data_IF_864745663633
#
_entry.id   IF_864745663633
#
_cell.length_a   1.000
_cell.length_b   1.000
_cell.length_c   1.000
_cell.angle_alpha   90.00
_cell.angle_beta   90.00
_cell.angle_gamma   90.00
#
_symmetry.space_group_name_H-M   'P 1'
#
loop_
_entity.id
_entity.type
_entity.pdbx_description
1 polymer ?
#
# COMPACT_ATOMS: atom_id res chain seq x y z
N UNK A 1 -14.95 4.80 -13.61
CA UNK A 1 -14.29 4.36 -12.35
C UNK A 1 -12.98 4.15 -12.37
N UNK A 2 -12.49 5.17 -11.84
CA UNK A 2 -10.98 5.32 -11.27
C UNK A 2 -10.11 4.23 -11.36
N UNK A 3 -8.59 4.06 -11.74
CA UNK A 3 -7.83 2.75 -12.01
C UNK A 3 -7.09 3.22 -10.90
N UNK A 4 -6.58 2.56 -9.87
CA UNK A 4 -5.62 2.71 -8.74
C UNK A 4 -4.43 1.92 -8.55
N UNK A 5 -2.91 2.02 -8.63
CA UNK A 5 -2.42 1.07 -8.41
C UNK A 5 -1.97 1.35 -6.86
N UNK A 6 -1.86 0.33 -5.87
CA UNK A 6 -1.94 0.39 -4.26
C UNK A 6 -0.28 -0.02 -3.94
N UNK A 7 0.39 0.12 -2.92
CA UNK A 7 1.50 -0.80 -2.49
C UNK A 7 1.00 -0.75 -1.13
N UNK A 8 1.38 -2.44 -0.77
CA UNK A 8 0.79 -3.17 0.35
C UNK A 8 2.23 -3.50 1.15
N UNK A 9 2.69 -3.08 2.27
CA UNK A 9 3.26 -4.00 3.08
C UNK A 9 2.98 -4.02 4.49
N UNK A 10 4.27 -5.20 4.96
CA UNK A 10 3.83 -6.14 6.57
C UNK A 10 4.90 -6.66 7.04
N UNK A 11 5.46 -5.84 8.15
CA UNK A 11 6.52 -6.78 8.56
C UNK A 11 6.59 -7.09 10.39
N UNK A 12 5.09 -7.23 10.07
CA UNK A 12 5.15 -7.28 12.33
C UNK A 12 3.92 -8.55 11.82
N UNK A 13 3.76 -9.95 12.58
CA UNK A 13 2.65 -10.89 13.00
C UNK A 13 2.51 -11.78 11.69
N UNK A 14 1.45 -12.34 11.36
CA UNK A 14 0.97 -12.98 10.33
C UNK A 14 0.97 -11.69 8.93
N UNK A 15 1.26 -11.34 8.55
CA UNK A 15 1.52 -10.20 7.27
C UNK A 15 0.89 -11.45 6.58
N UNK A 16 0.98 -11.83 5.64
CA UNK A 16 -0.21 -12.57 4.94
C UNK A 16 -1.23 -12.38 5.02
N UNK A 17 -1.72 -12.96 6.34
CA UNK A 17 -3.21 -12.68 7.06
C UNK A 17 -3.63 -11.26 7.11
N UNK A 18 -3.23 -10.36 7.36
CA UNK A 18 -2.71 -8.93 7.86
C UNK A 18 -3.18 -8.20 6.24
N UNK A 19 -2.10 -8.63 5.37
CA UNK A 19 -2.55 -7.84 3.78
C UNK A 19 -3.73 -8.42 2.93
N UNK A 20 -3.84 -9.81 3.53
CA UNK A 20 -5.29 -10.14 2.83
C UNK A 20 -6.59 -9.43 3.92
N UNK A 21 -6.62 -9.33 4.74
CA UNK A 21 -7.72 -8.44 5.39
C UNK A 21 -7.61 -6.99 4.98
N UNK A 22 -6.41 -6.27 5.01
CA UNK A 22 -6.26 -4.88 4.50
C UNK A 22 -7.21 -4.90 2.86
N UNK A 23 -6.91 -5.73 1.88
CA UNK A 23 -7.64 -6.37 0.32
C UNK A 23 -9.01 -6.23 0.84
N UNK A 24 -9.24 -7.49 1.93
CA UNK A 24 -10.91 -7.27 1.77
C UNK A 24 -11.53 -6.30 2.16
N UNK A 25 -10.89 -5.14 3.17
CA UNK A 25 -11.32 -4.06 3.90
C UNK A 25 -11.20 -2.52 2.88
N UNK A 26 -10.63 -2.94 1.73
CA UNK A 26 -10.26 -2.10 0.49
C UNK A 26 -11.88 -2.27 -0.83
N UNK A 27 -12.18 -3.50 -0.71
CA UNK A 27 -13.23 -4.26 -1.33
C UNK A 27 -14.10 -3.21 -0.89
N UNK A 28 -14.29 -4.11 0.50
CA UNK A 28 -15.72 -3.31 1.38
C UNK A 28 -16.11 -2.05 0.97
N UNK A 29 -14.56 -1.21 1.26
CA UNK A 29 -14.71 0.03 1.89
C UNK A 29 -14.74 1.31 0.34
N UNK A 30 -13.32 0.76 -0.42
CA UNK A 30 -13.02 1.67 -1.35
C UNK A 30 -13.29 1.40 -2.66
N UNK A 31 -13.80 0.17 -2.95
CA UNK A 31 -14.10 -0.12 -4.25
C UNK A 31 -13.91 -1.88 -4.44
N UNK A 32 -12.97 -2.13 -5.63
CA UNK A 32 -12.70 -3.64 -5.75
C UNK A 32 -11.40 -3.55 -6.59
N UNK A 33 -10.37 -4.60 -6.18
CA UNK A 33 -9.57 -4.76 -6.09
C UNK A 33 -9.35 -6.21 -6.99
N UNK A 34 -9.24 -5.55 -8.20
CA UNK A 34 -9.55 -6.44 -9.80
C UNK A 34 -7.59 -7.21 -10.11
N UNK A 35 -6.83 -6.93 -9.27
CA UNK A 35 -5.71 -7.46 -9.80
C UNK A 35 -4.81 -7.56 -8.63
N UNK A 36 -4.03 -8.60 -8.51
CA UNK A 36 -2.76 -8.66 -7.34
C UNK A 36 -1.45 -9.39 -7.50
N UNK A 37 -0.37 -8.86 -7.12
CA UNK A 37 0.70 -9.11 -7.60
C UNK A 37 1.06 -10.28 -6.94
N UNK A 38 1.92 -11.11 -6.74
CA UNK A 38 2.90 -12.23 -5.89
C UNK A 38 3.43 -11.55 -4.64
N UNK A 39 3.55 -11.80 -3.69
CA UNK A 39 4.33 -11.82 -2.39
C UNK A 39 6.14 -11.07 -2.47
N UNK A 40 6.47 -10.26 -2.49
CA UNK A 40 7.72 -10.21 -2.10
C UNK A 40 8.52 -10.01 -0.66
N UNK A 41 9.63 -10.24 -0.16
CA UNK A 41 10.10 -10.12 0.66
C UNK A 41 11.59 -9.52 0.54
N UNK A 42 11.21 -8.24 1.98
CA UNK A 42 12.21 -7.13 1.70
C UNK A 42 12.95 -7.29 2.43
N UNK A 43 14.31 -6.67 3.09
CA UNK A 43 15.06 -5.85 4.23
C UNK A 43 14.06 -4.94 4.55
N UNK A 44 14.19 -4.68 5.88
CA UNK A 44 13.22 -3.54 6.27
C UNK A 44 14.49 -2.33 5.76
N UNK A 45 13.35 -1.04 5.35
CA UNK A 45 13.99 0.37 4.38
C UNK A 45 14.23 1.03 5.86
N UNK A 46 15.30 1.59 5.85
CA UNK A 46 15.08 3.40 6.47
C UNK A 46 15.42 2.66 8.08
N UNK A 47 15.43 1.37 8.64
CA UNK A 47 15.81 1.22 10.01
C UNK A 47 15.93 -0.22 10.23
N UNK A 48 16.23 -0.33 11.61
CA UNK A 48 16.61 -1.59 11.86
C UNK A 48 15.76 -2.80 12.66
N UNK A 49 15.82 -3.70 11.81
CA UNK A 49 15.09 -4.77 12.75
C UNK A 49 15.00 -6.32 11.90
N UNK A 50 14.70 -6.95 12.84
CA UNK A 50 14.96 -8.80 12.32
C UNK A 50 13.52 -8.68 11.37
N UNK A 51 12.63 -8.09 11.22
CA UNK A 51 11.64 -8.33 10.83
C UNK A 51 11.71 -8.32 9.46
N UNK A 52 11.42 -9.19 8.83
CA UNK A 52 11.50 -8.73 7.10
C UNK A 52 9.94 -8.43 6.55
N UNK A 53 9.95 -7.09 5.69
CA UNK A 53 8.85 -6.64 4.63
C UNK A 53 8.28 -7.77 4.14
N UNK A 54 6.81 -7.91 3.99
CA UNK A 54 6.34 -8.76 2.72
C UNK A 54 5.20 -7.45 2.02
N UNK A 55 5.88 -7.54 1.08
CA UNK A 55 5.19 -6.32 0.15
C UNK A 55 4.31 -7.12 -1.00
N UNK A 56 3.71 -6.21 -1.27
CA UNK A 56 2.49 -6.46 -2.74
C UNK A 56 2.02 -5.34 -3.31
N UNK A 57 1.93 -5.25 -4.50
CA UNK A 57 0.71 -4.49 -5.47
C UNK A 57 -0.63 -4.56 -5.67
N UNK A 58 -1.64 -4.04 -5.64
CA UNK A 58 -3.22 -4.57 -6.06
C UNK A 58 -3.76 -3.08 -7.11
N UNK A 59 -4.66 -3.89 -7.92
CA UNK A 59 -5.06 -2.25 -8.75
C UNK A 59 -6.24 -2.51 -8.04
N UNK A 60 -6.87 -1.14 -7.83
CA UNK A 60 -8.16 -1.30 -6.90
C UNK A 60 -8.99 -0.10 -8.36
N UNK A 61 -10.33 -0.35 -8.31
CA UNK A 61 -11.54 0.14 -9.05
C UNK A 61 -12.32 1.10 -8.30
N UNK A 62 -12.21 2.20 -8.26
CA UNK A 62 -12.74 2.82 -7.29
C UNK A 62 -13.49 4.32 -8.01
N UNK A 63 -14.39 4.37 -7.11
CA UNK A 63 -15.38 6.22 -7.32
C UNK A 63 -15.12 7.11 -6.35
N UNK A 64 -14.22 6.37 -5.27
CA UNK A 64 -13.88 7.51 -4.45
C UNK A 64 -12.28 8.91 -5.13
N UNK A 65 -12.43 9.92 -4.77
CA UNK A 65 -11.39 10.67 -5.33
C UNK A 65 -9.98 10.44 -4.42
N UNK A 66 -9.51 10.95 -5.17
CA UNK A 66 -7.65 10.70 -4.13
C UNK A 66 -7.96 10.87 -3.10
N UNK A 67 -8.41 11.88 -2.49
CA UNK A 67 -8.35 12.77 -0.95
C UNK A 67 -9.56 11.47 -0.14
N UNK A 68 -10.91 11.20 -0.69
CA UNK A 68 -11.33 10.14 -0.08
C UNK A 68 -10.54 9.03 -0.10
N UNK A 69 -10.09 8.74 -0.87
CA UNK A 69 -9.44 7.27 -0.88
C UNK A 69 -8.42 7.24 0.10
N UNK A 70 -7.05 8.14 0.16
CA UNK A 70 -6.38 8.58 1.43
C UNK A 70 -6.68 8.22 2.62
N UNK A 71 -8.21 8.79 2.90
CA UNK A 71 -8.87 8.70 4.18
C UNK A 71 -8.91 7.47 4.52
N UNK A 72 -9.21 6.55 3.23
CA UNK A 72 -10.27 5.04 3.63
C UNK A 72 -9.12 4.38 4.03
N UNK A 73 -7.97 4.55 3.36
CA UNK A 73 -6.46 3.48 3.21
C UNK A 73 -5.96 3.93 4.80
N UNK A 74 -5.89 5.13 5.19
CA UNK A 74 -5.89 5.57 6.62
C UNK A 74 -6.35 4.92 7.63
N UNK A 75 -7.90 4.97 7.46
CA UNK A 75 -8.31 4.21 8.22
C UNK A 75 -8.56 2.76 8.50
N UNK A 76 -8.37 1.74 7.66
CA UNK A 76 -7.76 1.07 7.30
C UNK A 76 -6.28 0.42 7.87
N UNK A 77 -5.27 1.08 7.95
CA UNK A 77 -3.81 1.04 8.84
C UNK A 77 -3.80 1.06 10.30
N UNK A 78 -4.90 1.79 10.67
CA UNK A 78 -5.53 2.23 11.70
C UNK A 78 -5.60 1.28 12.39
N UNK A 79 -6.90 0.67 11.52
CA UNK A 79 -7.90 -0.41 11.89
C UNK A 79 -6.82 -1.50 12.08
N UNK A 80 -6.13 -1.70 11.43
CA UNK A 80 -5.10 -3.22 11.57
C UNK A 80 -4.10 -3.02 12.03
N UNK A 81 -3.53 -1.74 12.46
CA UNK A 81 -2.67 -1.36 13.47
C UNK A 81 -2.48 -1.04 14.32
N UNK A 82 -3.44 -0.20 14.96
CA UNK A 82 -3.47 1.03 16.02
C UNK A 82 -2.95 0.54 17.07
N UNK A 83 -2.72 -0.23 17.22
CA UNK A 83 -2.19 -0.79 18.48
C UNK A 83 -0.74 -0.65 18.45
N UNK A 84 -0.30 -0.68 17.92
CA UNK A 84 1.33 -0.11 17.88
C UNK A 84 1.13 1.56 17.41
N UNK A 85 1.64 2.04 18.49
CA UNK A 85 2.21 3.67 18.43
C UNK A 85 3.56 4.04 18.33
N UNK A 86 3.61 4.96 17.14
CA UNK A 86 5.12 5.75 17.19
C UNK A 86 5.39 5.69 18.46
N UNK A 87 7.12 5.55 18.69
CA UNK A 87 7.48 6.54 19.87
C UNK A 87 8.18 7.48 19.25
N UNK A 88 8.57 8.67 19.55
CA UNK A 88 9.54 9.39 19.22
C UNK A 88 9.64 9.72 17.88
N UNK A 89 8.64 9.85 16.97
CA UNK A 89 8.73 9.93 15.54
C UNK A 89 9.60 8.87 14.99
N UNK A 90 10.00 8.07 15.63
CA UNK A 90 11.25 6.99 14.54
C UNK A 90 10.25 5.64 14.08
N UNK A 91 10.81 5.72 12.82
CA UNK A 91 10.56 4.45 12.21
C UNK A 91 9.80 3.17 12.95
N UNK A 92 8.99 2.23 12.71
CA UNK A 92 8.82 1.16 13.34
C UNK A 92 8.59 0.34 12.40
N UNK A 93 8.13 -1.01 12.88
CA UNK A 93 7.93 -2.20 12.30
C UNK A 93 6.17 -1.94 11.95
N UNK A 94 6.12 -2.22 11.16
CA UNK A 94 4.43 -1.81 10.94
C UNK A 94 3.13 -3.02 10.51
N UNK A 95 2.22 -3.81 11.23
CA UNK A 95 1.54 -4.45 10.79
C UNK A 95 1.10 -4.44 9.11
N UNK A 96 0.63 -3.17 8.54
CA UNK A 96 0.18 -2.46 7.51
C UNK A 96 0.56 -1.49 7.03
N UNK A 97 1.04 -1.33 6.39
CA UNK A 97 1.14 0.02 5.37
C UNK A 97 0.69 0.24 3.65
N UNK A 98 -0.03 0.94 3.59
CA UNK A 98 -0.66 1.07 2.51
C UNK A 98 -0.19 2.63 1.68
N UNK A 99 -0.07 2.40 0.69
CA UNK A 99 0.34 3.86 -0.36
C UNK A 99 0.00 3.47 -1.47
N UNK A 100 -0.42 5.11 -2.13
CA UNK A 100 -1.44 5.28 -2.98
C UNK A 100 -0.18 5.28 -3.89
N UNK A 101 0.10 4.97 -4.75
CA UNK A 101 1.55 4.97 -6.20
C UNK A 101 0.56 5.56 -6.94
N UNK A 102 -0.40 5.66 -7.90
CA UNK A 102 -0.77 6.25 -9.29
C UNK A 102 -2.82 5.85 -8.86
N UNK A 103 -2.73 6.94 -9.31
CA UNK A 103 -4.67 7.21 -9.78
C UNK A 103 -4.26 7.61 -11.24
N UNK A 104 -5.03 6.60 -12.15
CA UNK A 104 -5.28 7.27 -13.55
C UNK A 104 -3.91 7.97 -13.81
N UNK A 105 -4.27 8.72 -14.52
CA UNK A 105 -3.10 9.98 -14.49
C UNK A 105 -2.68 11.25 -14.15
N UNK A 106 -3.42 11.14 -12.55
CA UNK A 106 -3.62 12.36 -11.97
C UNK A 106 -2.50 12.53 -11.40
N UNK A 107 -2.02 14.16 -11.40
CA UNK A 107 -0.85 14.36 -10.97
C UNK A 107 -1.35 15.61 -9.59
N UNK A 108 -0.86 15.00 -8.72
CA UNK A 108 -1.06 15.28 -7.42
C UNK A 108 0.52 15.88 -6.91
N UNK A 109 0.10 17.53 -6.54
CA UNK A 109 1.66 17.78 -4.96
C UNK A 109 1.09 18.37 -4.18
N UNK A 110 0.99 17.81 -3.05
CA UNK A 110 0.35 18.40 -1.69
C UNK A 110 1.48 17.68 -0.96
N UNK A 111 1.16 18.43 0.71
CA UNK A 111 1.69 17.76 2.11
C UNK A 111 0.92 16.41 2.09
N UNK A 112 0.01 16.13 2.22
CA UNK A 112 -0.63 14.73 2.24
C UNK A 112 -0.84 13.61 1.22
N UNK A 113 -0.13 14.07 0.11
CA UNK A 113 -0.87 13.22 -1.13
C UNK A 113 0.01 13.77 -2.65
N UNK A 114 1.13 13.00 -2.63
CA UNK A 114 1.80 12.86 -3.96
C UNK A 114 1.32 11.57 -4.68
N UNK A 115 0.98 12.26 -6.33
CA UNK A 115 0.41 11.03 -7.30
C UNK A 115 1.39 11.95 -8.64
N UNK A 116 2.13 10.53 -9.43
CA UNK A 116 2.29 9.54 -8.80
C UNK A 116 3.50 9.43 -7.62
N UNK A 117 3.69 8.36 -6.76
CA UNK A 117 4.18 8.23 -5.81
C UNK A 117 5.65 8.94 -5.97
N UNK A 118 6.27 9.86 -5.05
CA UNK A 118 7.83 10.47 -5.24
C UNK A 118 8.95 9.46 -5.44
N UNK A 119 8.65 8.19 -5.01
CA UNK A 119 10.09 7.19 -4.54
C UNK A 119 9.59 6.02 -5.43
N UNK A 120 8.82 5.98 -6.16
CA UNK A 120 8.34 3.45 -6.07
C UNK A 120 9.12 3.74 -7.08
N UNK A 121 9.61 4.48 -8.15
CA UNK A 121 10.75 4.10 -8.70
C UNK A 121 12.17 3.72 -9.02
N UNK A 122 12.05 3.83 -7.01
CA UNK A 122 14.04 3.86 -7.26
C UNK A 122 13.58 2.55 -5.97
N UNK A 123 12.40 2.07 -5.68
CA UNK A 123 11.69 1.00 -4.79
C UNK A 123 11.62 -0.44 -5.70
N UNK A 124 12.86 -1.41 -5.78
CA UNK A 124 12.44 -2.14 -6.70
C UNK A 124 11.25 -3.61 -5.90
N UNK A 125 11.08 -3.04 -4.26
CA UNK A 125 9.90 -3.65 -3.69
C UNK A 125 8.60 -3.24 -4.16
N UNK A 126 8.48 -2.27 -4.89
CA UNK A 126 7.73 -1.63 -5.08
C UNK A 126 7.24 -1.91 -6.48
N UNK A 127 7.81 -2.21 -7.73
CA UNK A 127 8.35 -1.36 -8.73
C UNK A 127 8.54 -3.06 -9.77
N UNK A 128 8.30 -3.98 -8.59
CA UNK A 128 8.69 -5.76 -9.22
C UNK A 128 7.24 -6.08 -9.45
N UNK A 129 7.01 -5.95 -8.47
CA UNK A 129 5.32 -6.40 -8.20
C UNK A 129 4.61 -5.66 -8.54
N UNK A 130 4.53 -4.37 -8.61
CA UNK A 130 3.84 -3.36 -9.64
C UNK A 130 3.31 -3.99 -10.94
N UNK A 131 5.16 -4.20 -11.97
CA UNK A 131 5.41 -4.64 -13.40
C UNK A 131 4.28 -6.10 -13.46
N UNK A 132 3.86 -6.63 -11.80
CA UNK A 132 3.31 -7.84 -12.74
C UNK A 132 1.99 -7.71 -13.17
N UNK A 133 1.08 -6.41 -12.66
CA UNK A 133 -0.23 -6.46 -12.39
C UNK A 133 -0.03 -4.98 -13.57
N UNK A 134 0.81 -4.19 -13.70
CA UNK A 134 0.67 -3.15 -15.01
C UNK A 134 0.91 -3.73 -16.30
N UNK A 135 1.40 -5.60 -16.49
CA UNK A 135 0.87 -5.76 -18.02
C UNK A 135 0.41 -7.30 -18.10
N UNK A 136 -0.61 -7.45 -16.93
CA UNK A 136 -1.45 -8.41 -17.16
C UNK A 136 -2.49 -7.83 -18.20
N UNK A 137 -3.27 -9.15 -18.65
CA UNK A 137 -4.67 -8.36 -19.84
C UNK A 137 -4.91 -8.06 -20.24
N UNK A 138 -3.22 -7.23 -21.10
CA UNK A 138 -3.53 -6.28 -22.03
C UNK A 138 -3.58 -6.81 -23.28
#
# INVERSE_FOLDING_TARGET
MHTVYLSLGSNLGDRKATMRRAIGLLNERAGSVDRQSSFIETEPWGFESTNKFLNMCVRLLTTLSPEQLLMATKQIERELGRTQKSVNGQYHDRPIDIDILMYDDVHIDSDDLMLPHPHMQEREFVMKPLREILSVGS
#
